data_IF_747132144664
#
_entry.id   IF_747132144664
#
_cell.length_a   1.000
_cell.length_b   1.000
_cell.length_c   1.000
_cell.angle_alpha   90.00
_cell.angle_beta   90.00
_cell.angle_gamma   90.00
#
_symmetry.space_group_name_H-M   'P 1'
#
loop_
_entity.id
_entity.type
_entity.pdbx_description
1 polymer ?
#
# COMPACT_ATOMS: atom_id res chain seq x y z
N UNK A 1 1.81 16.45 8.77
CA UNK A 1 1.61 16.27 7.02
C UNK A 1 0.27 15.13 7.31
N UNK A 2 -0.73 15.08 6.42
CA UNK A 2 -1.53 14.23 6.45
C UNK A 2 -1.35 13.53 4.94
N UNK A 3 -1.19 12.29 4.36
CA UNK A 3 -0.92 11.10 3.49
C UNK A 3 -2.00 10.33 3.59
N UNK A 4 -2.50 10.11 2.21
CA UNK A 4 -3.58 9.34 1.42
C UNK A 4 -2.89 8.37 1.35
N UNK A 5 -2.82 6.95 1.44
CA UNK A 5 -2.71 5.90 1.28
C UNK A 5 -3.70 4.98 0.17
N UNK A 6 -3.33 5.64 -1.33
CA UNK A 6 -4.40 5.39 -2.12
C UNK A 6 -4.60 3.77 -3.09
N UNK A 7 -5.10 3.09 -2.35
CA UNK A 7 -5.23 1.63 -2.98
C UNK A 7 -5.97 1.35 -4.33
N UNK A 8 -6.61 2.36 -4.78
CA UNK A 8 -7.22 2.05 -6.43
C UNK A 8 -8.85 1.60 -5.69
N UNK A 9 -9.14 1.02 -4.62
CA UNK A 9 -10.14 0.90 -4.55
C UNK A 9 -11.55 1.75 -3.82
N UNK A 10 -12.97 1.52 -3.55
CA UNK A 10 -13.76 2.17 -3.50
C UNK A 10 -13.29 3.09 -1.90
N UNK A 11 -13.34 2.38 -1.22
CA UNK A 11 -12.74 3.09 -0.06
C UNK A 11 -11.57 4.30 0.51
N UNK A 12 -10.86 4.29 -0.50
CA UNK A 12 -9.28 4.91 -0.31
C UNK A 12 -9.61 5.81 -1.58
N UNK A 13 -10.83 5.83 -2.41
CA UNK A 13 -11.30 6.44 -3.58
C UNK A 13 -12.07 7.43 -2.90
N UNK A 14 -12.93 7.20 -1.75
CA UNK A 14 -14.36 7.61 -0.94
C UNK A 14 -13.24 8.71 0.00
N UNK A 15 -12.31 8.01 0.11
CA UNK A 15 -11.34 9.57 1.54
C UNK A 15 -10.92 10.49 0.45
N UNK A 16 -10.03 9.97 -0.73
CA UNK A 16 -9.81 10.82 -1.53
C UNK A 16 -10.40 11.71 -1.81
N UNK A 17 -12.28 11.88 -2.64
CA UNK A 17 -13.24 12.51 -2.98
C UNK A 17 -13.57 13.43 -1.91
N UNK A 18 -13.73 12.77 -0.46
CA UNK A 18 -13.82 13.22 1.06
C UNK A 18 -13.33 14.69 0.89
N UNK A 19 -11.60 14.48 0.93
CA UNK A 19 -10.59 15.30 1.30
C UNK A 19 -10.97 16.67 0.48
N UNK A 20 -11.44 16.20 -0.80
CA UNK A 20 -11.50 17.31 -1.59
C UNK A 20 -12.83 18.02 -1.62
N UNK A 21 -13.86 17.56 -0.81
CA UNK A 21 -15.30 18.09 -0.69
C UNK A 21 -14.98 18.88 0.91
N UNK A 22 -13.89 18.61 1.27
CA UNK A 22 -13.97 19.33 3.10
C UNK A 22 -14.31 18.66 3.85
N UNK A 23 -15.33 16.97 3.48
CA UNK A 23 -15.99 16.46 4.29
C UNK A 23 -14.91 15.68 5.60
N UNK A 24 -13.62 15.68 5.49
CA UNK A 24 -11.96 15.56 6.17
C UNK A 24 -11.30 16.46 5.95
N UNK A 25 -10.49 16.43 7.27
CA UNK A 25 -9.32 17.04 7.23
C UNK A 25 -8.35 17.37 6.23
N UNK A 26 -8.40 18.31 5.22
CA UNK A 26 -7.00 18.40 4.29
C UNK A 26 -6.21 17.40 4.30
N UNK A 27 -5.55 16.38 2.88
CA UNK A 27 -4.61 15.51 2.68
C UNK A 27 -3.65 16.67 2.06
N UNK A 28 -2.34 16.47 2.05
CA UNK A 28 -1.44 17.48 1.37
C UNK A 28 -1.41 16.05 0.03
N UNK A 29 -1.21 14.77 0.26
CA UNK A 29 -1.09 14.65 -1.17
C UNK A 29 -1.72 12.71 -0.61
N UNK A 30 -1.79 12.16 -1.39
CA UNK A 30 -2.23 10.97 -2.40
C UNK A 30 -0.96 10.03 -3.04
N UNK A 31 -0.57 8.83 -1.98
CA UNK A 31 0.45 8.05 -2.95
C UNK A 31 -0.43 6.63 -3.48
N UNK A 32 -0.14 6.40 -4.37
CA UNK A 32 -0.77 5.04 -4.87
C UNK A 32 0.57 4.40 -5.49
N UNK A 33 0.21 3.02 -4.42
CA UNK A 33 1.43 1.68 -5.11
C UNK A 33 1.36 1.23 -6.43
N UNK A 34 1.86 1.25 -7.22
CA UNK A 34 1.67 0.47 -8.46
C UNK A 34 2.85 -0.92 -8.94
N UNK A 35 1.80 -1.92 -8.59
CA UNK A 35 2.69 -3.74 -8.99
C UNK A 35 2.92 -3.41 -10.07
N UNK A 36 2.16 -2.95 -11.47
CA UNK A 36 2.82 -2.78 -12.83
C UNK A 36 1.87 -3.86 -13.30
N UNK A 37 0.67 -4.42 -12.79
CA UNK A 37 -0.07 -5.79 -12.58
C UNK A 37 -1.24 -5.52 -12.70
N UNK A 38 -1.51 -4.13 -12.35
CA UNK A 38 -3.37 -3.80 -12.28
C UNK A 38 -4.22 -3.50 -13.30
N UNK A 39 -5.38 -4.31 -13.45
CA UNK A 39 -6.44 -4.20 -14.15
C UNK A 39 -6.25 -2.79 -14.61
N UNK A 40 -6.56 -2.80 -15.97
CA UNK A 40 -6.81 -1.58 -16.96
C UNK A 40 -7.55 -0.42 -16.26
N UNK A 41 -9.01 -1.01 -15.95
CA UNK A 41 -9.75 -0.44 -15.10
C UNK A 41 -9.30 0.59 -13.84
N UNK A 42 -7.97 -0.01 -13.25
CA UNK A 42 -7.60 1.10 -11.96
C UNK A 42 -6.68 1.90 -12.99
N UNK A 43 -6.07 1.40 -13.76
CA UNK A 43 -5.25 3.15 -14.33
C UNK A 43 -5.84 4.26 -14.86
N UNK A 44 -7.03 3.67 -16.02
CA UNK A 44 -8.15 4.57 -16.06
C UNK A 44 -8.89 5.21 -14.92
N UNK A 45 -9.25 4.37 -13.77
CA UNK A 45 -9.92 5.17 -12.47
C UNK A 45 -8.42 6.22 -11.82
N UNK A 46 -7.27 6.02 -11.89
CA UNK A 46 -6.67 6.82 -11.42
C UNK A 46 -5.98 8.27 -12.66
N UNK A 47 -6.02 7.88 -13.66
CA UNK A 47 -5.85 8.88 -14.80
C UNK A 47 -7.00 9.95 -14.37
N UNK A 48 -8.85 9.22 -14.23
CA UNK A 48 -9.67 10.50 -13.34
C UNK A 48 -9.58 10.91 -12.70
N UNK A 49 -9.34 9.81 -11.39
CA UNK A 49 -8.82 10.87 -10.18
C UNK A 49 -7.93 11.71 -10.42
N UNK A 50 -6.43 11.79 -11.19
CA UNK A 50 -5.97 13.49 -11.45
C UNK A 50 -6.86 13.98 -12.08
N UNK A 51 -7.46 14.06 -13.24
CA UNK A 51 -8.28 14.92 -13.69
C UNK A 51 -9.05 15.78 -12.45
N UNK A 52 -9.77 15.29 -11.99
CA UNK A 52 -10.40 16.28 -11.01
C UNK A 52 -9.74 17.38 -10.40
N UNK A 53 -8.48 17.28 -10.70
CA UNK A 53 -8.01 19.06 -9.68
C UNK A 53 -7.25 18.80 -8.52
N UNK A 54 -7.77 17.64 -7.50
CA UNK A 54 -7.40 17.40 -5.89
C UNK A 54 -6.26 17.22 -5.45
N UNK A 55 -6.18 16.96 -4.28
CA UNK A 55 -4.49 16.76 -4.18
C UNK A 55 -3.74 15.69 -4.80
N UNK A 56 -2.56 15.96 -5.26
CA UNK A 56 -1.66 15.44 -5.94
C UNK A 56 -1.46 13.77 -5.43
N UNK A 57 -1.37 13.45 -7.13
CA UNK A 57 -1.33 11.33 -6.52
C UNK A 57 -0.11 11.14 -6.69
N UNK A 58 0.82 10.71 -6.44
CA UNK A 58 2.10 10.11 -6.48
C UNK A 58 1.53 8.99 -6.43
N UNK A 59 2.51 8.13 -8.35
CA UNK A 59 2.93 6.71 -8.38
C UNK A 59 4.07 6.81 -7.80
N UNK A 60 4.10 5.41 -7.29
CA UNK A 60 5.60 4.74 -7.19
C UNK A 60 5.42 3.35 -6.98
N UNK A 61 6.59 2.73 -7.29
CA UNK A 61 6.61 1.52 -8.21
C UNK A 61 8.04 0.79 -7.42
N UNK A 62 8.07 -0.45 -7.21
CA UNK A 62 9.66 -1.35 -6.79
C UNK A 62 9.55 -2.24 -7.99
N UNK A 63 9.24 -2.07 -9.19
CA UNK A 63 9.43 -2.97 -10.68
C UNK A 63 7.65 -3.75 -10.67
N UNK A 64 7.84 -4.56 -11.61
CA UNK A 64 6.61 -4.99 -12.21
C UNK A 64 6.73 -6.36 -11.34
N UNK A 65 5.50 -6.83 -10.33
CA UNK A 65 5.51 -8.10 -9.79
C UNK A 65 5.53 -9.09 -10.80
N UNK A 66 4.94 -9.33 -12.18
CA UNK A 66 4.86 -10.38 -12.68
C UNK A 66 6.37 -10.24 -12.90
N UNK A 67 6.90 -9.64 -14.09
CA UNK A 67 8.64 -10.20 -14.22
C UNK A 67 9.12 -10.67 -13.28
N UNK A 68 9.39 -9.65 -12.23
CA UNK A 68 9.66 -10.67 -11.10
C UNK A 68 9.66 -11.62 -10.49
N UNK A 69 8.69 -12.52 -10.56
CA UNK A 69 8.00 -13.87 -10.67
C UNK A 69 8.81 -14.58 -11.58
N UNK A 70 8.40 -14.03 -12.82
CA UNK A 70 7.99 -15.12 -14.40
C UNK A 70 9.88 -15.19 -14.24
N UNK A 71 10.71 -14.05 -14.74
CA UNK A 71 12.37 -13.95 -14.43
C UNK A 71 13.44 -14.63 -13.23
N UNK A 72 12.65 -14.48 -12.28
CA UNK A 72 13.47 -14.41 -10.84
C UNK A 72 14.31 -13.65 -10.17
N UNK A 73 14.24 -12.71 -10.40
CA UNK A 73 14.69 -11.21 -10.35
C UNK A 73 14.28 -10.16 -10.64
N UNK A 74 14.91 -8.98 -9.30
CA UNK A 74 14.07 -7.83 -9.69
C UNK A 74 14.86 -6.90 -9.98
N UNK A 75 14.30 -5.86 -10.13
CA UNK A 75 14.91 -4.29 -11.01
C UNK A 75 15.99 -4.15 -10.73
N UNK A 76 16.44 -4.51 -9.51
CA UNK A 76 17.86 -4.95 -8.89
C UNK A 76 18.85 -5.60 -8.82
N UNK A 77 18.53 -6.68 -10.10
CA UNK A 77 19.36 -7.98 -10.09
C UNK A 77 19.51 -9.03 -8.61
N UNK A 78 18.95 -8.66 -7.95
CA UNK A 78 18.95 -9.95 -6.85
C UNK A 78 17.82 -11.19 -7.54
N UNK A 79 17.57 -12.20 -6.79
CA UNK A 79 16.21 -13.31 -7.09
C UNK A 79 15.62 -13.14 -6.04
N UNK A 80 14.24 -12.99 -6.73
CA UNK A 80 13.36 -12.81 -6.65
C UNK A 80 12.58 -14.61 -5.94
N UNK A 81 13.17 -15.53 -6.62
CA UNK A 81 12.76 -16.89 -5.74
C UNK A 81 13.60 -17.21 -4.29
N UNK A 82 14.77 -17.01 -4.68
CA UNK A 82 15.45 -17.09 -3.40
C UNK A 82 16.33 -16.41 -2.79
N UNK A 83 16.52 -15.78 -1.88
CA UNK A 83 17.01 -15.08 -0.89
C UNK A 83 18.88 -15.72 -0.81
N UNK A 84 19.83 -14.60 -0.48
CA UNK A 84 21.09 -15.38 -0.42
C UNK A 84 21.44 -16.39 0.87
N UNK A 85 20.48 -16.11 1.55
CA UNK A 85 19.82 -17.54 2.97
C UNK A 85 19.17 -18.27 2.12
N UNK A 86 18.57 -18.74 1.20
CA UNK A 86 17.34 -20.00 0.82
C UNK A 86 16.42 -19.79 1.07
N UNK A 87 15.88 -18.65 1.82
CA UNK A 87 14.52 -18.75 2.67
C UNK A 87 13.65 -18.08 1.85
N UNK A 88 14.08 -17.39 1.14
CA UNK A 88 12.70 -16.26 0.03
C UNK A 88 12.35 -16.68 -1.25
N UNK A 89 11.17 -17.19 -0.77
CA UNK A 89 9.94 -17.77 -1.85
C UNK A 89 9.09 -16.69 -2.75
N UNK A 90 9.15 -16.47 -3.42
CA UNK A 90 8.74 -15.16 -4.68
C UNK A 90 7.38 -14.89 -3.69
N UNK A 91 7.45 -13.32 -4.31
CA UNK A 91 6.49 -12.45 -3.48
C UNK A 91 4.74 -12.68 -3.37
N UNK A 92 4.45 -13.99 -4.03
CA UNK A 92 2.64 -13.81 -4.32
C UNK A 92 2.31 -14.71 -3.28
N UNK A 93 0.95 -15.12 -3.05
CA UNK A 93 0.28 -15.76 -2.29
C UNK A 93 0.05 -17.44 -2.92
N UNK A 94 1.21 -18.26 -2.29
CA UNK A 94 0.54 -19.38 -3.08
C UNK A 94 0.25 -20.31 -1.55
N UNK A 95 -0.47 -21.21 -1.74
CA UNK A 95 -0.88 -22.50 -1.12
C UNK A 95 0.10 -23.41 -1.46
N UNK A 96 0.84 -24.59 -0.05
CA UNK A 96 1.18 -25.28 -0.68
C UNK A 96 0.55 -26.81 -0.43
N UNK A 97 0.04 -27.57 -0.93
CA UNK A 97 -0.30 -29.14 -0.52
C UNK A 97 1.30 -29.65 -0.66
N UNK A 98 1.41 -30.82 0.18
CA UNK A 98 2.49 -31.52 0.59
C UNK A 98 2.15 -32.93 0.33
N UNK A 99 0.86 -33.20 0.30
CA UNK A 99 0.33 -34.71 -0.32
C UNK A 99 -1.08 -34.70 -0.06
N UNK A 100 -1.91 -35.72 -0.52
CA UNK A 100 -3.41 -35.57 -1.18
C UNK A 100 -4.12 -35.75 0.14
N UNK A 101 -5.06 -34.59 0.85
CA UNK A 101 -5.38 -35.30 2.14
C UNK A 101 -4.98 -34.30 3.07
N UNK A 102 -3.77 -33.77 3.35
CA UNK A 102 -3.33 -32.48 4.13
C UNK A 102 -3.76 -31.08 4.24
N UNK A 103 -4.09 -30.61 5.06
CA UNK A 103 -3.91 -28.72 5.05
C UNK A 103 -3.28 -28.05 4.18
N UNK A 104 -3.63 -27.43 3.47
CA UNK A 104 -3.20 -26.56 2.48
C UNK A 104 -1.91 -25.70 3.31
N UNK A 105 -0.81 -25.49 3.19
CA UNK A 105 -0.06 -24.54 3.82
C UNK A 105 0.03 -22.97 3.02
N UNK A 106 -0.32 -21.84 3.59
CA UNK A 106 -0.14 -20.68 2.91
C UNK A 106 1.42 -20.01 2.86
N UNK A 107 1.97 -19.97 1.90
CA UNK A 107 3.36 -18.79 2.00
C UNK A 107 2.83 -17.48 2.22
N UNK A 108 3.82 -16.83 3.20
CA UNK A 108 3.71 -15.36 3.65
C UNK A 108 3.32 -14.50 2.33
N UNK A 109 2.41 -14.18 2.61
CA UNK A 109 2.06 -12.53 1.21
C UNK A 109 3.47 -11.50 1.98
N UNK A 110 4.27 -11.61 0.89
CA UNK A 110 5.41 -10.50 0.74
C UNK A 110 5.02 -9.60 -0.10
N UNK A 111 4.24 -9.65 -1.48
CA UNK A 111 3.70 -8.47 -2.07
C UNK A 111 3.33 -7.14 -1.54
N UNK A 112 2.61 -6.98 -0.57
CA UNK A 112 2.01 -6.08 0.40
C UNK A 112 3.37 -5.53 0.78
N UNK A 113 4.28 -5.94 1.40
CA UNK A 113 5.08 -5.39 1.59
C UNK A 113 6.45 -4.69 0.88
N UNK A 114 6.71 -5.62 0.22
CA UNK A 114 7.90 -5.11 -0.65
C UNK A 114 7.25 -4.25 -1.75
N UNK A 115 5.92 -4.69 -2.44
CA UNK A 115 5.49 -3.71 -3.94
C UNK A 115 5.03 -2.52 -3.21
N UNK A 116 4.31 -2.43 -1.98
CA UNK A 116 3.26 -1.54 -1.10
C UNK A 116 4.00 -0.62 -0.14
N UNK A 117 4.22 -1.00 0.61
CA UNK A 117 4.90 -0.52 1.94
C UNK A 117 5.46 -0.30 1.64
N UNK A 118 7.03 -0.78 1.19
CA UNK A 118 8.82 -0.21 1.25
C UNK A 118 8.68 0.71 0.13
N UNK A 119 7.82 1.09 -0.95
CA UNK A 119 7.99 1.92 -2.09
C UNK A 119 7.41 3.47 -1.32
N UNK A 120 6.40 3.11 -0.79
CA UNK A 120 5.46 4.45 -0.05
C UNK A 120 6.39 4.95 1.11
N UNK A 121 7.06 4.09 2.08
CA UNK A 121 7.83 4.30 3.35
C UNK A 121 8.96 5.27 2.54
N UNK A 122 9.83 4.80 1.37
CA UNK A 122 10.54 5.08 0.64
C UNK A 122 10.62 6.46 0.17
N UNK A 123 9.51 7.05 -0.37
CA UNK A 123 8.90 8.22 -0.94
C UNK A 123 8.52 9.08 0.11
N UNK A 124 8.21 8.67 1.13
CA UNK A 124 7.57 9.62 2.73
C UNK A 124 9.14 10.07 2.78
N UNK A 125 9.89 8.98 2.96
CA UNK A 125 11.20 9.06 3.38
C UNK A 125 12.66 10.87 2.44
N UNK A 126 12.60 10.02 1.25
CA UNK A 126 13.36 10.33 0.45
C UNK A 126 12.93 11.60 -0.40
N UNK A 127 11.77 11.70 -0.54
CA UNK A 127 10.86 12.68 -1.88
C UNK A 127 9.91 13.51 -0.79
N UNK A 128 9.29 13.10 0.34
CA UNK A 128 8.10 14.54 0.62
C UNK A 128 8.99 15.27 2.04
N UNK A 129 10.18 14.16 2.72
CA UNK A 129 10.95 14.41 3.95
C UNK A 129 12.04 14.88 3.54
N UNK A 130 13.05 14.56 2.20
CA UNK A 130 14.07 15.06 1.78
C UNK A 130 15.44 14.20 2.86
N UNK A 131 14.91 13.28 3.37
CA UNK A 131 15.76 12.62 4.70
C UNK A 131 16.56 11.61 3.43
N UNK A 132 18.32 12.01 3.94
CA UNK A 132 19.47 10.88 3.97
C UNK A 132 18.99 9.85 4.02
N UNK A 133 19.95 8.64 3.67
CA UNK A 133 20.03 7.53 4.11
C UNK A 133 20.84 7.38 5.36
N UNK A 134 19.79 6.35 6.64
CA UNK A 134 19.73 6.33 7.86
C UNK A 134 19.42 7.53 8.96
N UNK A 135 19.10 8.82 8.40
CA UNK A 135 18.44 9.66 8.54
C UNK A 135 17.52 8.66 9.70
N UNK A 136 16.85 9.19 10.87
CA UNK A 136 15.34 9.49 11.10
C UNK A 136 14.37 10.07 10.68
N UNK A 137 13.09 9.62 10.79
CA UNK A 137 11.77 10.30 10.78
C UNK A 137 11.38 10.52 12.33
N UNK A 138 11.77 12.32 12.71
CA UNK A 138 11.53 12.93 14.15
C UNK A 138 10.16 13.12 14.42
N UNK A 139 9.40 13.60 12.86
CA UNK A 139 7.96 14.08 13.22
C UNK A 139 6.89 13.04 12.98
N UNK A 140 6.04 13.15 13.37
CA UNK A 140 4.63 12.40 13.24
C UNK A 140 3.86 12.43 12.13
N UNK A 141 3.65 11.82 11.14
CA UNK A 141 2.42 11.74 9.70
C UNK A 141 1.40 11.00 10.14
N UNK A 142 0.57 11.42 9.69
CA UNK A 142 -1.19 11.34 9.96
C UNK A 142 -1.05 10.62 8.23
N UNK A 143 -1.35 9.23 8.65
CA UNK A 143 -1.66 8.03 7.25
C UNK A 143 -3.17 8.15 7.08
N UNK A 144 -3.60 8.56 6.09
CA UNK A 144 -5.24 7.51 5.87
C UNK A 144 -5.24 6.52 5.68
N UNK A 145 -6.18 5.77 5.56
CA UNK A 145 -6.37 4.30 5.34
C UNK A 145 -8.09 4.14 4.77
N UNK A 146 -8.35 3.64 3.78
CA UNK A 146 -9.08 3.20 3.43
C UNK A 146 -9.53 1.86 3.70
N UNK A 147 -10.14 2.01 5.40
CA UNK A 147 -10.83 1.59 6.07
C UNK A 147 -12.08 1.02 6.36
N UNK A 148 -13.14 0.95 5.89
CA UNK A 148 -14.38 0.66 6.49
C UNK A 148 -14.88 -0.29 7.69
N UNK A 149 -16.09 0.09 8.40
CA UNK A 149 -15.99 -0.52 9.76
C UNK A 149 -16.30 -1.99 9.79
N UNK A 150 -16.80 -2.66 8.64
CA UNK A 150 -17.12 -4.10 8.40
C UNK A 150 -15.51 -4.58 8.18
N UNK A 151 -14.63 -3.81 7.59
CA UNK A 151 -13.01 -4.17 8.09
C UNK A 151 -11.68 -3.48 9.03
N UNK A 152 -12.84 -3.34 10.60
CA UNK A 152 -12.15 -2.67 11.32
C UNK A 152 -10.92 -3.76 12.38
N UNK A 153 -11.09 -4.83 12.15
CA UNK A 153 -10.36 -5.90 12.52
C UNK A 153 -8.97 -5.31 11.65
N UNK A 154 -9.01 -5.05 10.80
CA UNK A 154 -7.62 -4.85 9.99
C UNK A 154 -7.05 -3.20 10.26
N UNK A 155 -8.00 -2.46 10.17
CA UNK A 155 -7.58 -1.20 11.38
C UNK A 155 -6.41 -1.69 12.60
N UNK A 156 -6.97 -2.27 13.34
CA UNK A 156 -6.13 -2.56 14.39
C UNK A 156 -4.94 -3.31 14.00
N UNK A 157 -4.78 -4.31 12.89
CA UNK A 157 -3.92 -4.96 12.82
C UNK A 157 -2.74 -3.47 12.31
N UNK A 158 -3.06 -2.92 11.68
CA UNK A 158 -2.33 -1.68 10.44
C UNK A 158 -1.66 -0.73 11.55
N UNK A 159 -2.49 -0.70 12.79
CA UNK A 159 -2.21 0.12 13.96
C UNK A 159 -0.92 -0.19 15.09
N UNK A 160 -1.29 -1.42 14.93
CA UNK A 160 -0.16 -2.47 15.71
C UNK A 160 1.01 -2.64 14.92
N UNK A 161 0.82 -3.00 13.65
CA UNK A 161 2.56 -2.84 13.07
C UNK A 161 2.76 -1.61 12.47
N UNK A 162 1.90 -0.16 12.99
CA UNK A 162 2.55 0.86 12.31
C UNK A 162 3.73 1.32 12.79
N UNK A 163 5.06 1.98 12.12
CA UNK A 163 5.97 2.30 12.39
C UNK A 163 5.98 3.54 13.61
N UNK A 164 6.66 3.91 14.14
CA UNK A 164 6.44 5.24 15.31
C UNK A 164 6.23 6.51 14.86
N UNK A 165 7.05 6.52 13.69
CA UNK A 165 6.65 7.95 13.47
C UNK A 165 5.36 7.70 12.33
N UNK A 166 4.52 6.90 12.05
CA UNK A 166 3.40 7.00 11.48
C UNK A 166 2.25 6.85 12.38
N UNK A 167 1.49 7.45 12.07
CA UNK A 167 0.26 7.65 13.13
C UNK A 167 -1.02 7.46 11.65
N UNK A 168 -1.44 6.04 11.83
CA UNK A 168 -2.69 5.52 10.97
C UNK A 168 -3.69 6.10 11.32
N UNK A 169 -4.80 6.64 10.78
CA UNK A 169 -6.25 7.02 10.67
C UNK A 169 -7.62 6.56 9.70
N UNK A 170 -8.58 6.27 10.24
CA UNK A 170 -9.30 5.41 9.46
C UNK A 170 -10.85 6.33 9.59
N UNK A 171 -10.67 7.72 8.72
CA UNK A 171 -11.92 8.25 8.90
C UNK A 171 -13.30 7.38 8.85
N UNK A 172 -13.48 6.49 7.74
CA UNK A 172 -14.74 5.71 7.09
C UNK A 172 -14.89 4.84 8.59
N UNK A 173 -14.19 4.10 9.33
CA UNK A 173 -14.50 3.80 10.81
C UNK A 173 -14.85 4.90 11.65
N UNK A 174 -14.63 5.99 11.70
CA UNK A 174 -14.84 6.96 12.73
C UNK A 174 -15.95 7.48 12.30
N UNK A 175 -16.14 7.55 10.89
CA UNK A 175 -17.82 8.02 10.29
C UNK A 175 -18.49 6.73 10.70
N UNK A 176 -18.36 5.83 10.97
CA UNK A 176 -19.38 4.00 10.98
C UNK A 176 -20.19 4.18 9.36
N UNK A 177 -18.77 4.25 8.45
CA UNK A 177 -19.23 3.67 7.50
C UNK A 177 -19.14 2.65 7.21
N UNK A 178 -19.86 1.57 6.06
CA UNK A 178 -19.71 0.42 5.96
C UNK A 178 -19.11 0.52 4.13
N UNK A 179 -19.10 -0.52 3.55
CA UNK A 179 -18.27 -0.71 2.25
C UNK A 179 -19.34 -0.32 1.04
N UNK A 180 -21.11 -0.80 1.92
CA UNK A 180 -22.06 -0.55 1.33
C UNK A 180 -22.63 1.03 1.10
N UNK A 181 -22.07 1.89 1.59
CA UNK A 181 -22.56 3.23 1.85
C UNK A 181 -21.45 3.87 1.17
#
# INVERSE_FOLDING_TARGET
MRILNLGGGVQSTTLYLMAMRGEIDPIQCAIFADLGEEPKSVYAHMEWLKSLGGPTIHVVSAGTLGDDIIYGINSKGHSTIFSKSGDRFASIPAFTAQKEGEPLGKIRRQCTSEYKIVPIERFIRRTLLSLEKGQRIKTKLTQLFGISLDEAGRATRIKANSPHWSEPVFPLCDKMMTRAD
#
